data_IF_372656837302
#
_entry.id   IF_372656837302
#
_cell.length_a   1.000
_cell.length_b   1.000
_cell.length_c   1.000
_cell.angle_alpha   90.00
_cell.angle_beta   90.00
_cell.angle_gamma   90.00
#
_symmetry.space_group_name_H-M   'P 1'
#
loop_
_entity.id
_entity.type
_entity.pdbx_description
1 polymer ?
#
# COMPACT_ATOMS: atom_id res chain seq x y z
N UNK A 1 1.82 -53.89 12.47
CA UNK A 1 0.25 -54.12 12.12
C UNK A 1 -0.76 -53.13 13.02
N UNK A 2 -1.18 -52.68 12.46
CA UNK A 2 -2.38 -51.41 12.42
C UNK A 2 -2.43 -51.19 14.15
N UNK A 3 -2.49 -49.53 14.27
CA UNK A 3 -3.95 -49.20 15.05
C UNK A 3 -3.49 -47.36 14.36
N UNK A 4 -4.48 -46.95 13.25
CA UNK A 4 -5.11 -46.13 13.48
C UNK A 4 -6.05 -45.49 14.38
N UNK A 5 -5.96 -44.68 15.01
CA UNK A 5 -7.58 -43.82 15.73
C UNK A 5 -7.09 -42.64 15.52
N UNK A 6 -8.10 -41.68 14.83
CA UNK A 6 -9.11 -40.58 15.54
C UNK A 6 -8.73 -39.52 15.39
N UNK A 7 -8.68 -37.96 14.80
CA UNK A 7 -10.40 -38.37 14.10
C UNK A 7 -10.63 -36.54 14.71
N UNK A 8 -11.24 -35.94 13.87
CA UNK A 8 -11.93 -34.35 13.82
C UNK A 8 -12.19 -34.08 12.47
N UNK A 9 -13.81 -34.16 12.65
CA UNK A 9 -14.90 -33.96 11.41
C UNK A 9 -15.38 -32.16 11.98
N UNK A 10 -14.64 -31.52 10.87
CA UNK A 10 -15.09 -29.89 10.86
C UNK A 10 -16.25 -29.97 9.87
N UNK A 11 -17.44 -30.64 9.94
CA UNK A 11 -18.67 -30.83 9.24
C UNK A 11 -19.45 -29.87 9.18
N UNK A 12 -19.65 -28.65 8.51
CA UNK A 12 -20.63 -27.94 8.04
C UNK A 12 -21.57 -28.74 7.33
N UNK A 13 -22.94 -28.62 8.26
CA UNK A 13 -24.09 -29.14 6.81
C UNK A 13 -24.54 -27.67 5.86
N UNK A 14 -24.56 -27.77 4.81
CA UNK A 14 -25.62 -27.31 3.62
C UNK A 14 -25.36 -28.11 2.33
N UNK A 15 -26.47 -28.59 2.61
CA UNK A 15 -27.44 -28.54 1.18
C UNK A 15 -26.38 -29.50 -0.26
N UNK A 16 -26.65 -31.24 0.60
CA UNK A 16 -26.27 -31.51 -0.85
C UNK A 16 -25.48 -32.33 -2.08
N UNK A 17 -23.99 -31.43 -1.83
CA UNK A 17 -23.19 -32.16 -2.41
C UNK A 17 -21.61 -32.28 -1.44
N UNK A 18 -21.33 -33.17 -1.00
CA UNK A 18 -20.14 -33.37 -0.26
C UNK A 18 -18.77 -32.72 -1.36
N UNK A 19 -18.51 -31.67 -0.71
CA UNK A 19 -17.64 -30.84 -1.49
C UNK A 19 -16.31 -30.98 -0.28
N UNK A 20 -15.43 -32.13 -0.99
CA UNK A 20 -14.58 -32.40 0.62
C UNK A 20 -13.49 -30.75 -0.09
N UNK A 21 -13.56 -29.92 0.49
CA UNK A 21 -12.74 -28.94 0.59
C UNK A 21 -11.52 -29.63 1.17
N UNK A 22 -10.23 -29.59 0.22
CA UNK A 22 -8.62 -30.27 0.85
C UNK A 22 -8.78 -29.24 1.82
N UNK A 23 -7.48 -30.08 2.53
CA UNK A 23 -6.47 -30.07 3.35
C UNK A 23 -6.09 -28.69 3.18
N UNK A 24 -5.26 -28.10 1.79
CA UNK A 24 -5.01 -26.76 1.29
C UNK A 24 -5.86 -25.70 1.17
N UNK A 25 -7.20 -26.18 0.89
CA UNK A 25 -7.95 -24.71 0.45
C UNK A 25 -8.33 -24.44 2.00
N UNK A 26 -8.44 -25.58 2.77
CA UNK A 26 -8.67 -25.00 4.21
C UNK A 26 -7.83 -24.19 4.88
N UNK A 27 -6.51 -24.40 4.20
CA UNK A 27 -4.73 -24.07 5.14
C UNK A 27 -5.37 -22.37 4.14
N UNK A 28 -5.58 -22.21 3.18
CA UNK A 28 -5.25 -20.85 1.87
C UNK A 28 -6.35 -20.14 2.79
N UNK A 29 -8.01 -20.83 3.12
CA UNK A 29 -8.63 -19.63 4.02
C UNK A 29 -8.71 -19.62 5.24
N UNK A 30 -7.64 -19.88 6.06
CA UNK A 30 -7.07 -19.64 7.04
C UNK A 30 -5.85 -18.32 6.83
N UNK A 31 -4.88 -18.40 6.64
CA UNK A 31 -3.98 -17.84 6.22
C UNK A 31 -4.79 -16.68 5.28
N UNK A 32 -5.93 -16.72 4.47
CA UNK A 32 -6.84 -15.08 3.80
C UNK A 32 -6.90 -14.10 5.10
N UNK A 33 -7.71 -15.48 6.03
CA UNK A 33 -8.28 -14.41 7.08
C UNK A 33 -7.15 -13.71 7.90
N UNK A 34 -5.99 -14.43 8.21
CA UNK A 34 -4.73 -14.06 8.70
C UNK A 34 -4.19 -12.80 8.49
N UNK A 35 -3.91 -12.77 6.95
CA UNK A 35 -3.80 -11.56 6.06
C UNK A 35 -4.23 -10.60 6.47
N UNK A 36 -5.77 -10.65 6.26
CA UNK A 36 -6.95 -9.73 6.78
C UNK A 36 -6.83 -9.09 7.98
N UNK A 37 -6.53 -9.70 8.87
CA UNK A 37 -6.59 -9.00 10.07
C UNK A 37 -5.08 -8.31 10.47
N UNK A 38 -4.01 -8.52 10.35
CA UNK A 38 -2.90 -8.57 9.84
C UNK A 38 -2.90 -6.66 9.02
N UNK A 39 -3.55 -6.78 8.25
CA UNK A 39 -3.97 -5.56 6.99
C UNK A 39 -4.25 -4.87 8.19
N UNK A 40 -5.61 -5.37 8.60
CA UNK A 40 -6.10 -4.62 9.45
C UNK A 40 -5.80 -3.93 10.51
N UNK A 41 -4.97 -4.37 11.47
CA UNK A 41 -4.34 -3.83 12.36
C UNK A 41 -3.19 -3.13 12.11
N UNK A 42 -2.74 -3.14 11.10
CA UNK A 42 -1.26 -2.05 10.20
C UNK A 42 -2.00 -0.40 9.67
N UNK A 43 -2.83 -0.59 9.20
CA UNK A 43 -3.99 0.09 8.75
C UNK A 43 -5.01 1.03 9.66
N UNK A 44 -5.68 0.65 10.60
CA UNK A 44 -6.31 0.93 11.89
C UNK A 44 -5.69 1.56 12.86
N UNK A 45 -3.72 1.34 12.91
CA UNK A 45 -3.24 1.75 13.80
C UNK A 45 -2.98 3.81 13.15
N UNK A 46 -2.34 4.41 14.68
CA UNK A 46 -2.20 5.56 14.52
C UNK A 46 -0.56 5.61 14.14
N UNK A 47 -0.07 4.48 14.27
CA UNK A 47 1.65 4.45 14.63
C UNK A 47 2.16 3.19 13.44
N UNK A 48 3.51 3.17 13.23
CA UNK A 48 3.66 1.52 12.25
C UNK A 48 3.99 0.59 12.96
N UNK A 49 2.60 -0.21 13.09
CA UNK A 49 2.65 -1.71 13.13
C UNK A 49 3.70 -2.70 12.79
N UNK A 50 5.00 -2.90 13.75
CA UNK A 50 6.19 -3.49 12.54
C UNK A 50 5.37 -5.25 12.65
N UNK A 51 5.65 -5.87 14.03
CA UNK A 51 4.93 -6.92 13.71
C UNK A 51 4.20 -7.22 12.94
N UNK A 52 2.61 -6.61 12.89
CA UNK A 52 1.64 -6.94 11.61
C UNK A 52 2.16 -6.67 10.17
N UNK A 53 2.63 -5.64 9.94
CA UNK A 53 3.82 -5.62 9.21
C UNK A 53 4.29 -6.57 8.23
N UNK A 54 5.22 -7.51 9.41
CA UNK A 54 6.57 -8.23 8.93
C UNK A 54 4.82 -9.79 8.56
N UNK A 55 4.49 -9.73 9.34
CA UNK A 55 3.07 -10.97 9.35
C UNK A 55 2.80 -10.76 7.59
N UNK A 56 2.24 -9.47 7.53
CA UNK A 56 1.70 -9.88 6.00
C UNK A 56 2.93 -10.00 4.99
N UNK A 57 4.39 -9.64 5.12
CA UNK A 57 4.94 -9.64 4.29
C UNK A 57 5.28 -11.41 4.32
N UNK A 58 5.62 -12.20 5.40
CA UNK A 58 5.71 -13.54 5.85
C UNK A 58 4.45 -14.29 5.24
N UNK A 59 3.30 -13.68 5.59
CA UNK A 59 1.96 -14.74 4.32
C UNK A 59 1.98 -14.34 3.15
N UNK A 60 2.47 -13.13 2.39
CA UNK A 60 2.42 -12.86 0.66
C UNK A 60 3.71 -13.89 0.41
N UNK A 61 5.38 -13.62 0.77
CA UNK A 61 6.37 -14.58 0.46
C UNK A 61 5.38 -15.97 0.30
N UNK A 62 5.18 -16.43 1.52
CA UNK A 62 4.70 -18.10 1.35
C UNK A 62 3.51 -18.28 0.84
N UNK A 63 2.83 -17.57 0.19
CA UNK A 63 1.61 -17.18 -1.10
C UNK A 63 1.71 -15.81 -1.72
N UNK A 64 2.08 -15.59 -2.77
CA UNK A 64 1.92 -14.73 -3.50
C UNK A 64 0.51 -14.59 -4.02
N UNK A 65 -0.27 -15.57 -4.12
CA UNK A 65 -1.60 -15.65 -4.68
C UNK A 65 -2.36 -14.36 -3.41
N UNK A 66 -1.91 -14.14 -2.69
CA UNK A 66 -2.62 -13.14 -1.55
C UNK A 66 -2.61 -11.71 -1.51
N UNK A 67 -1.54 -11.89 -2.61
CA UNK A 67 -0.79 -9.91 -2.33
C UNK A 67 -2.20 -9.59 -2.87
N UNK A 68 -2.46 -9.69 -3.75
CA UNK A 68 -3.94 -8.53 -4.14
C UNK A 68 -4.76 -8.22 -3.09
N UNK A 69 -5.16 -8.96 -1.78
CA UNK A 69 -5.66 -8.33 -0.78
C UNK A 69 -5.05 -7.50 -0.23
N UNK A 70 -3.64 -7.46 0.28
CA UNK A 70 -2.88 -6.51 0.95
C UNK A 70 -2.91 -4.69 0.04
N UNK A 71 -3.12 -5.07 -1.36
CA UNK A 71 -3.04 -3.94 -2.48
C UNK A 71 -3.88 -3.19 -2.14
N UNK A 72 -5.13 -4.22 -2.15
CA UNK A 72 -6.68 -3.52 -1.62
C UNK A 72 -6.59 -2.93 -0.29
N UNK A 73 -6.03 -3.24 0.33
CA UNK A 73 -6.03 -2.82 2.07
C UNK A 73 -5.15 -1.45 1.78
N UNK A 74 -4.49 -1.81 1.20
CA UNK A 74 -3.51 -0.12 1.24
C UNK A 74 -3.94 0.64 0.26
N UNK A 75 -4.72 0.44 -0.93
CA UNK A 75 -5.43 1.50 -1.94
C UNK A 75 -6.48 2.45 -1.26
N UNK A 76 -7.33 1.49 0.01
CA UNK A 76 -8.70 1.91 0.67
C UNK A 76 -7.76 3.03 1.41
N UNK A 77 -6.94 3.05 2.44
CA UNK A 77 -6.03 3.78 3.34
C UNK A 77 -5.98 5.08 2.24
N UNK A 78 -4.81 4.76 0.94
CA UNK A 78 -4.80 6.10 0.28
C UNK A 78 -6.05 6.98 -0.22
N UNK A 79 -6.78 6.26 -0.40
CA UNK A 79 -8.53 6.92 -0.83
C UNK A 79 -8.92 7.53 0.72
N UNK A 80 -8.36 7.37 1.51
CA UNK A 80 -9.01 8.08 3.25
C UNK A 80 -8.65 9.55 2.61
N UNK A 81 -7.77 9.95 1.89
CA UNK A 81 -7.27 11.46 1.82
C UNK A 81 -7.07 11.64 3.46
N UNK A 82 -6.45 11.24 4.05
CA UNK A 82 -5.73 11.63 5.30
C UNK A 82 -4.19 11.54 5.56
N UNK A 83 -3.70 11.88 6.23
CA UNK A 83 -1.91 12.05 5.91
C UNK A 83 -1.47 10.88 6.78
N UNK A 84 -1.78 10.08 7.76
CA UNK A 84 -1.52 9.24 8.79
C UNK A 84 -2.11 7.71 7.71
N UNK A 85 -3.53 7.87 7.64
CA UNK A 85 -3.58 6.32 6.87
C UNK A 85 -2.65 6.51 5.21
N UNK A 86 -2.68 7.33 4.95
CA UNK A 86 -1.61 6.89 3.97
C UNK A 86 -0.39 7.01 3.88
N UNK A 87 0.41 7.15 4.86
CA UNK A 87 1.58 7.24 5.14
C UNK A 87 1.92 5.46 5.89
N UNK A 88 0.82 5.08 7.02
CA UNK A 88 1.05 3.89 6.83
C UNK A 88 0.46 2.90 5.20
N UNK A 89 -0.46 3.21 5.15
CA UNK A 89 -0.27 2.53 3.71
C UNK A 89 0.35 2.39 2.70
N UNK A 90 1.60 3.59 2.89
CA UNK A 90 2.52 3.31 1.95
C UNK A 90 4.04 2.71 2.46
N UNK A 91 3.78 2.81 3.78
CA UNK A 91 5.24 2.26 4.22
C UNK A 91 4.53 0.70 4.63
N UNK A 92 3.47 0.01 4.70
CA UNK A 92 3.07 -1.56 4.04
C UNK A 92 3.81 -1.45 2.69
N UNK A 93 2.85 -0.61 2.05
CA UNK A 93 3.71 -1.27 0.90
C UNK A 93 5.22 -1.23 0.49
N UNK A 94 6.01 -0.24 0.89
CA UNK A 94 7.15 -0.17 0.82
C UNK A 94 8.08 -1.42 1.46
N UNK A 95 7.34 -2.12 2.36
CA UNK A 95 8.11 -3.46 2.94
C UNK A 95 7.51 -4.41 2.21
N UNK A 96 6.26 -4.73 1.92
CA UNK A 96 5.98 -5.18 0.80
C UNK A 96 7.05 -5.34 -0.31
N UNK A 97 6.89 -4.28 -1.07
CA UNK A 97 7.92 -4.17 -2.07
C UNK A 97 9.01 -5.00 -1.97
N UNK A 98 10.10 -4.67 -0.94
CA UNK A 98 11.57 -4.77 -0.69
C UNK A 98 11.73 -6.34 -0.49
N UNK A 99 10.44 -6.81 0.95
CA UNK A 99 10.62 -8.36 1.06
C UNK A 99 9.86 -9.41 0.36
N UNK A 100 8.81 -9.27 -0.39
CA UNK A 100 8.40 -10.06 -1.47
C UNK A 100 8.52 -9.72 -3.03
N UNK A 101 9.64 -8.73 -3.21
CA UNK A 101 9.78 -8.32 -4.85
C UNK A 101 8.72 -8.50 -5.64
N UNK A 102 9.39 -9.00 -6.88
CA UNK A 102 8.31 -9.18 -8.24
C UNK A 102 6.97 -9.40 -7.89
N UNK A 103 6.80 -10.66 -7.03
CA UNK A 103 5.32 -11.05 -6.42
C UNK A 103 4.16 -9.94 -6.19
N UNK A 104 4.62 -9.31 -4.91
CA UNK A 104 3.95 -8.10 -4.21
C UNK A 104 3.79 -7.08 -5.86
N UNK A 105 4.97 -6.47 -6.58
CA UNK A 105 5.00 -5.77 -7.70
C UNK A 105 3.87 -6.36 -8.95
N UNK A 106 4.30 -7.19 -9.42
CA UNK A 106 2.70 -7.75 -10.05
C UNK A 106 1.42 -7.47 -9.52
N UNK A 107 0.78 -7.42 -8.24
CA UNK A 107 -0.05 -7.65 -7.59
C UNK A 107 -0.44 -6.32 -7.72
N UNK A 108 0.51 -4.89 -7.89
CA UNK A 108 0.05 -3.51 -7.94
C UNK A 108 -0.68 -3.39 -9.22
N UNK A 109 -2.03 -3.33 -9.08
CA UNK A 109 -2.72 -2.95 -10.10
C UNK A 109 -2.86 -1.15 -10.65
N UNK A 110 -3.73 -1.44 -11.98
CA UNK A 110 -3.52 0.09 -12.16
C UNK A 110 -4.74 1.37 -11.50
N UNK A 111 -5.63 0.58 -10.20
CA UNK A 111 -6.33 1.34 -9.44
C UNK A 111 -5.38 1.99 -8.63
N UNK A 112 -4.60 0.95 -8.24
CA UNK A 112 -3.54 1.22 -6.99
C UNK A 112 -2.49 2.25 -7.27
N UNK A 113 -1.96 1.61 -8.60
CA UNK A 113 -0.72 2.91 -9.55
C UNK A 113 -0.99 4.66 -9.08
N UNK A 114 -2.69 4.33 -9.85
CA UNK A 114 -3.65 5.23 -10.04
C UNK A 114 -3.36 6.54 -8.52
N UNK A 115 -3.63 5.35 -7.53
CA UNK A 115 -3.87 6.03 -6.36
C UNK A 115 -3.01 6.46 -5.84
N UNK A 116 -1.81 6.13 -6.31
CA UNK A 116 0.18 6.68 -5.84
C UNK A 116 0.13 7.90 -6.48
N UNK A 117 -0.18 8.07 -7.83
CA UNK A 117 0.20 9.27 -8.63
C UNK A 117 -1.06 10.16 -7.91
N UNK A 118 -2.26 10.12 -7.79
CA UNK A 118 -3.24 10.98 -6.92
C UNK A 118 -2.42 11.34 -5.51
N UNK A 119 -1.56 10.70 -4.82
CA UNK A 119 -1.08 11.15 -4.09
C UNK A 119 0.30 11.66 -4.38
N UNK A 120 0.92 11.88 -4.84
CA UNK A 120 1.95 12.75 -5.53
C UNK A 120 1.19 14.00 -6.06
N UNK A 121 -0.03 14.18 -6.87
CA UNK A 121 -0.42 15.57 -7.36
C UNK A 121 -1.44 15.74 -6.12
N UNK A 122 -1.59 15.78 -5.08
CA UNK A 122 -2.83 16.18 -4.36
C UNK A 122 -2.39 17.82 -3.68
N UNK A 123 -1.23 17.48 -3.74
CA UNK A 123 -0.47 18.98 -3.71
C UNK A 123 -0.84 19.77 -4.72
N UNK A 124 -0.93 19.89 -6.01
CA UNK A 124 -1.29 20.63 -7.18
C UNK A 124 -2.61 21.62 -7.07
N UNK A 125 -3.98 20.63 -6.20
CA UNK A 125 -4.72 21.26 -6.36
C UNK A 125 -4.72 22.48 -5.48
N UNK A 126 -4.18 22.51 -4.22
CA UNK A 126 -4.56 23.58 -3.19
C UNK A 126 -3.77 24.80 -3.41
N UNK A 127 -2.38 24.83 -4.26
CA UNK A 127 -1.91 26.08 -4.83
C UNK A 127 -3.15 26.74 -5.45
N UNK A 128 -3.67 26.30 -6.44
CA UNK A 128 -5.11 27.03 -6.77
C UNK A 128 -6.51 27.40 -5.81
N UNK A 129 -6.54 26.81 -4.78
CA UNK A 129 -7.65 27.45 -3.79
C UNK A 129 -7.20 28.88 -3.01
N UNK A 130 -5.62 29.10 -2.33
CA UNK A 130 -5.64 29.86 -1.77
C UNK A 130 -5.43 31.48 -3.06
N UNK A 131 -5.49 31.37 -3.68
CA UNK A 131 -5.56 32.01 -5.02
C UNK A 131 -6.71 32.40 -5.42
N UNK A 132 -8.33 31.47 -5.26
CA UNK A 132 -9.50 32.55 -5.81
C UNK A 132 -10.37 32.68 -4.00
N UNK A 133 -9.74 32.23 -2.66
CA UNK A 133 -10.23 33.23 -1.42
C UNK A 133 -9.69 34.73 -1.27
N UNK A 134 -8.51 34.98 -1.78
CA UNK A 134 -7.81 36.51 -1.16
C UNK A 134 -8.49 37.49 -2.02
N UNK A 135 -9.66 37.29 -2.62
CA UNK A 135 -10.61 38.74 -2.75
C UNK A 135 -11.79 38.81 -2.17
N UNK A 136 -12.11 37.43 -1.27
CA UNK A 136 -13.17 37.48 -0.27
C UNK A 136 -12.80 37.81 1.11
N UNK A 137 -12.02 38.12 1.62
CA UNK A 137 -11.68 38.48 2.95
C UNK A 137 -10.48 39.73 2.97
N UNK A 138 -11.48 40.79 2.50
CA UNK A 138 -11.26 41.90 3.03
C UNK A 138 -11.55 42.34 4.41
N UNK A 139 -10.28 42.25 5.82
CA UNK A 139 -11.00 42.16 7.00
C UNK A 139 -10.00 41.07 7.83
N UNK A 140 -9.19 41.89 8.39
CA UNK A 140 -8.43 40.90 9.38
C UNK A 140 -7.44 40.21 9.25
N UNK A 141 -6.21 40.44 8.89
CA UNK A 141 -4.67 39.84 9.28
C UNK A 141 -4.70 39.77 10.79
N UNK A 142 -5.21 38.18 11.38
CA UNK A 142 -4.90 38.17 12.70
C UNK A 142 -3.24 36.82 12.28
N UNK A 143 -2.73 37.39 13.62
CA UNK A 143 -1.36 36.78 12.81
C UNK A 143 -1.33 35.73 14.35
N UNK A 144 -1.85 34.76 13.57
CA UNK A 144 -2.26 33.54 14.62
C UNK A 144 -2.61 31.84 13.72
N UNK A 145 -2.45 31.91 12.18
CA UNK A 145 -2.84 30.33 11.79
C UNK A 145 -2.24 29.75 11.37
N UNK A 146 -0.50 29.15 11.69
CA UNK A 146 0.17 29.02 11.10
C UNK A 146 0.56 27.28 11.90
N UNK A 147 0.36 26.90 13.09
CA UNK A 147 0.50 25.26 13.50
C UNK A 147 0.22 23.93 12.76
N UNK A 148 -0.92 24.55 12.69
CA UNK A 148 -1.59 22.21 12.14
C UNK A 148 -1.31 22.55 10.84
N UNK A 149 -1.34 23.30 10.22
CA UNK A 149 -1.05 22.93 8.26
C UNK A 149 0.33 22.73 8.43
N UNK A 150 1.43 23.10 8.49
CA UNK A 150 2.86 23.05 8.39
C UNK A 150 3.01 21.36 8.93
N UNK A 151 2.16 20.84 9.86
CA UNK A 151 2.27 19.48 9.99
C UNK A 151 1.98 18.49 9.28
N UNK A 152 0.67 19.07 8.94
CA UNK A 152 -0.09 18.46 7.50
C UNK A 152 0.26 18.04 6.70
N UNK A 153 1.02 19.53 6.00
CA UNK A 153 2.32 19.46 4.95
C UNK A 153 3.36 18.48 5.03
N UNK A 154 3.77 18.37 6.22
CA UNK A 154 4.62 17.81 6.37
C UNK A 154 4.33 15.90 5.93
N UNK A 155 3.63 15.96 6.44
CA UNK A 155 3.19 14.58 6.15
C UNK A 155 2.99 13.98 4.85
N UNK A 156 2.38 15.00 4.20
CA UNK A 156 2.16 14.60 2.94
C UNK A 156 3.16 15.01 2.39
N UNK A 157 4.61 15.65 1.99
CA UNK A 157 6.02 15.28 1.59
C UNK A 157 6.13 14.31 1.73
N UNK A 158 6.37 13.82 2.97
CA UNK A 158 6.91 12.38 3.21
C UNK A 158 6.23 11.38 2.76
N UNK A 159 4.63 11.31 2.51
CA UNK A 159 3.85 11.06 1.31
C UNK A 159 4.32 10.29 0.22
N UNK A 160 4.08 11.89 -0.35
CA UNK A 160 4.97 11.87 -1.80
C UNK A 160 6.39 11.56 -1.78
N UNK A 161 7.33 11.67 -1.17
CA UNK A 161 8.68 11.10 -1.05
C UNK A 161 8.27 9.95 -1.05
N UNK A 162 7.80 9.09 -0.13
CA UNK A 162 7.81 7.55 -0.38
C UNK A 162 7.18 7.20 -1.49
N UNK A 163 6.26 7.59 -2.07
CA UNK A 163 5.95 7.27 -3.66
C UNK A 163 6.89 7.06 -4.30
N UNK A 164 7.30 8.14 -4.54
CA UNK A 164 8.74 8.28 -5.59
C UNK A 164 9.52 6.93 -5.16
N UNK A 165 9.90 6.93 -4.19
CA UNK A 165 10.95 6.06 -3.49
C UNK A 165 10.33 4.56 -4.13
N UNK A 166 9.13 3.94 -3.50
CA UNK A 166 8.91 2.96 -3.91
C UNK A 166 8.63 2.76 -5.83
N UNK A 167 8.53 3.93 -6.58
CA UNK A 167 8.55 3.77 -8.22
C UNK A 167 9.88 3.48 -8.43
N UNK A 168 10.82 4.72 -7.73
CA UNK A 168 12.38 4.29 -8.09
C UNK A 168 12.94 3.30 -7.39
N UNK A 169 12.86 2.09 -6.85
CA UNK A 169 13.18 1.06 -6.32
C UNK A 169 12.51 -0.06 -7.26
N UNK A 170 11.02 0.01 -7.66
CA UNK A 170 10.56 -0.71 -8.18
C UNK A 170 11.38 -0.96 -9.82
N UNK A 171 11.41 0.25 -9.93
CA UNK A 171 11.93 0.36 -11.78
C UNK A 171 13.26 -0.28 -11.63
N UNK A 172 14.30 -0.02 -10.77
CA UNK A 172 15.71 0.03 -10.56
C UNK A 172 15.82 -1.83 -10.75
N UNK A 173 14.56 -2.27 -9.74
CA UNK A 173 14.79 -3.59 -9.49
C UNK A 173 14.42 -4.87 -10.29
N UNK A 174 13.64 -4.10 -11.35
CA UNK A 174 12.87 -5.06 -12.12
C UNK A 174 12.61 -4.42 -13.31
N UNK A 175 13.66 -3.76 -14.27
CA UNK A 175 13.33 -3.09 -15.08
C UNK A 175 13.55 -4.06 -16.57
N UNK A 176 13.72 -5.54 -16.11
CA UNK A 176 13.33 -6.23 -17.01
C UNK A 176 12.29 -7.29 -17.69
N UNK A 177 11.28 -6.50 -16.60
CA UNK A 177 10.15 -7.17 -16.28
C UNK A 177 8.74 -5.69 -16.59
N UNK A 178 9.52 -4.88 -16.90
CA UNK A 178 8.46 -3.70 -17.44
C UNK A 178 7.20 -4.06 -17.99
N UNK A 179 7.19 -4.79 -19.04
CA UNK A 179 5.84 -5.60 -19.67
C UNK A 179 4.88 -6.38 -18.79
N UNK A 180 5.10 -6.79 -17.64
CA UNK A 180 4.31 -7.03 -16.55
C UNK A 180 4.21 -6.48 -15.58
N UNK A 181 5.34 -5.16 -15.62
CA UNK A 181 4.66 -4.35 -14.47
C UNK A 181 4.07 -3.00 -15.36
N UNK A 182 3.28 -2.83 -16.01
CA UNK A 182 3.36 -1.80 -16.45
C UNK A 182 2.30 -0.55 -15.51
N UNK A 183 1.39 -0.93 -14.84
CA UNK A 183 0.85 0.02 -14.08
C UNK A 183 2.04 1.19 -13.08
N UNK A 184 2.87 0.21 -12.66
CA UNK A 184 4.18 1.07 -12.22
C UNK A 184 5.05 2.06 -13.05
N UNK A 185 5.56 0.95 -14.29
CA UNK A 185 6.67 1.97 -15.54
C UNK A 185 5.93 3.04 -15.74
N UNK A 186 4.17 2.94 -16.04
CA UNK A 186 3.55 3.72 -16.62
C UNK A 186 3.48 5.04 -15.64
N UNK A 187 3.40 5.02 -14.65
CA UNK A 187 3.15 6.30 -13.08
C UNK A 187 4.38 7.02 -13.17
N UNK A 188 5.52 6.01 -13.07
CA UNK A 188 7.15 6.46 -13.63
C UNK A 188 7.38 7.31 -14.16
N UNK A 189 7.06 7.13 -15.47
CA UNK A 189 7.33 7.38 -16.85
C UNK A 189 6.83 8.59 -16.72
N UNK A 190 5.38 8.57 -16.52
CA UNK A 190 4.40 9.98 -16.64
C UNK A 190 5.00 10.65 -15.67
N UNK A 191 5.53 10.64 -14.82
CA UNK A 191 5.86 11.38 -13.41
C UNK A 191 7.36 12.19 -14.26
N UNK A 192 8.30 11.22 -14.74
CA UNK A 192 9.43 11.56 -15.27
C UNK A 192 9.26 12.97 -16.17
N UNK A 193 8.59 12.84 -17.56
CA UNK A 193 7.99 13.08 -18.06
C UNK A 193 7.30 14.82 -17.80
N UNK A 194 6.76 14.30 -16.77
CA UNK A 194 5.92 16.04 -16.33
C UNK A 194 6.96 16.61 -15.48
N UNK A 195 8.52 15.83 -15.17
CA UNK A 195 9.57 16.49 -14.36
C UNK A 195 9.66 16.84 -13.05
N UNK A 196 8.97 15.55 -12.57
CA UNK A 196 9.72 15.23 -10.97
C UNK A 196 10.38 14.58 -11.17
N UNK A 197 11.44 14.43 -10.09
CA UNK A 197 12.42 13.90 -9.32
C UNK A 197 12.23 12.92 -8.67
N UNK A 198 13.30 12.11 -8.86
CA UNK A 198 13.42 10.96 -8.17
C UNK A 198 14.77 11.00 -7.48
N UNK A 199 14.46 9.93 -6.22
CA UNK A 199 15.81 10.42 -5.19
C UNK A 199 16.34 9.35 -6.04
N UNK A 200 18.08 10.01 -6.46
CA UNK A 200 19.29 9.26 -7.05
C UNK A 200 19.71 8.30 -6.16
N UNK A 201 20.16 6.89 -6.93
CA UNK A 201 20.30 6.00 -6.13
C UNK A 201 21.18 6.48 -5.16
N UNK A 202 20.78 6.09 -3.66
CA UNK A 202 21.77 6.80 -2.58
C UNK A 202 22.79 5.41 -2.71
N UNK A 203 23.80 5.74 -2.27
CA UNK A 203 25.28 5.72 -2.53
C UNK A 203 25.27 5.09 -1.21
N UNK A 204 24.59 3.97 -0.50
CA UNK A 204 24.60 3.06 0.57
C UNK A 204 24.95 1.46 -0.01
N UNK A 205 26.50 1.86 -0.42
CA UNK A 205 27.31 0.76 -0.82
C UNK A 205 28.59 0.94 -1.22
N UNK A 206 29.28 1.91 -0.52
CA UNK A 206 30.83 2.17 -0.45
C UNK A 206 31.06 1.76 1.22
#
# INVERSE_FOLDING_TARGET
WLKSSHGWDGVRRDSGLLLFVGAEECQEMSRGAELAEAIGTSLASSTIEWGANLQVCEIIEADPSLAPAAMHGIKTALKRREPVPVLLGLSLLEMIVKNCGIAACRAINGSLAKALLETIKHRESWQYGLGRNLHKFGGSFLPGGTGVDEAERGHWLRARQKVLEILQLSVDAFMLHEGELQPLFTVYKQLRKEGYEFPGRSAAGA
#
